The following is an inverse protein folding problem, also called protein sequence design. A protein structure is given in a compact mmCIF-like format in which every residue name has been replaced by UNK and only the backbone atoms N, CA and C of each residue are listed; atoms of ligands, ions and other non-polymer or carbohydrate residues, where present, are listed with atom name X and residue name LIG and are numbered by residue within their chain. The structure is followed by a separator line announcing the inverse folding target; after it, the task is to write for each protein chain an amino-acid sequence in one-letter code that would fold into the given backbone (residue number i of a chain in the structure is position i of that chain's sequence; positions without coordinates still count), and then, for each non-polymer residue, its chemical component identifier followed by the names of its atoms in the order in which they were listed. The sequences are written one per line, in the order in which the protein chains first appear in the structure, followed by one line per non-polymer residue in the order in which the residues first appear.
data_IF_495634164054
#
_entry.id   IF_495634164054
#
_cell.length_a   1.000
_cell.length_b   1.000
_cell.length_c   1.000
_cell.angle_alpha   90.00
_cell.angle_beta   90.00
_cell.angle_gamma   90.00
#
_symmetry.space_group_name_H-M   'P 1'
#
loop_
_entity.id
_entity.type
_entity.pdbx_description
1 polymer ?
#
# COMPACT_ATOMS: atom_id res chain seq x y z
N UNK A 1 -5.10 12.21 -14.27
CA UNK A 1 -5.12 11.41 -13.42
C UNK A 1 -5.90 10.51 -12.76
N UNK A 2 -5.65 9.13 -13.05
CA UNK A 2 -6.22 8.18 -13.34
C UNK A 2 -7.18 8.03 -12.16
N UNK A 3 -6.67 8.05 -10.48
CA UNK A 3 -7.81 7.83 -9.44
C UNK A 3 -8.74 9.27 -9.46
N UNK A 4 -8.69 10.34 -9.96
CA UNK A 4 -10.01 11.38 -10.11
C UNK A 4 -10.17 10.65 -11.72
N UNK A 5 -10.18 10.56 -12.31
CA UNK A 5 -11.15 10.38 -13.68
C UNK A 5 -11.82 8.77 -13.54
N UNK A 6 -10.85 7.83 -13.00
CA UNK A 6 -11.78 6.43 -13.18
C UNK A 6 -12.38 5.98 -12.13
N UNK A 7 -13.40 5.45 -12.34
CA UNK A 7 -14.16 4.44 -11.53
C UNK A 7 -13.71 3.39 -10.75
N UNK A 8 -12.27 2.88 -11.02
CA UNK A 8 -11.79 1.90 -10.36
C UNK A 8 -11.78 0.56 -11.39
N UNK A 9 -11.99 0.50 -12.24
CA UNK A 9 -11.87 -0.41 -13.35
C UNK A 9 -10.95 -0.34 -14.17
N UNK A 10 -10.57 -1.20 -15.06
CA UNK A 10 -9.51 -1.08 -16.14
C UNK A 10 -9.91 -2.37 -16.74
N UNK A 11 -8.80 -2.80 -18.08
CA UNK A 11 -8.92 -3.76 -18.99
C UNK A 11 -8.38 -4.72 -19.14
N UNK A 12 -7.70 -5.11 -18.45
CA UNK A 12 -6.71 -5.97 -18.20
C UNK A 12 -6.81 -7.24 -17.19
N UNK A 13 -7.62 -8.50 -18.75
CA UNK A 13 -8.47 -9.29 -18.15
C UNK A 13 -7.13 -10.47 -17.28
N UNK A 14 -6.21 -10.38 -17.32
CA UNK A 14 -4.68 -10.97 -16.66
C UNK A 14 -4.68 -10.91 -14.87
N UNK A 15 -5.41 -9.32 -14.92
CA UNK A 15 -5.01 -8.76 -13.55
C UNK A 15 -6.17 -8.13 -12.85
N UNK A 16 -6.41 -8.94 -11.83
CA UNK A 16 -7.36 -7.94 -10.66
C UNK A 16 -7.15 -6.77 -10.21
N UNK A 17 -5.91 -6.47 -10.15
CA UNK A 17 -5.65 -4.82 -10.20
C UNK A 17 -5.03 -4.91 -10.49
N UNK A 18 -4.27 -3.45 -11.12
CA UNK A 18 -3.23 -2.73 -11.23
C UNK A 18 -2.59 -1.63 -10.49
N UNK A 19 -1.49 -1.41 -10.76
CA UNK A 19 -0.77 -0.13 -9.82
C UNK A 19 -1.08 0.78 -10.94
N UNK A 20 -1.13 2.05 -9.99
CA UNK A 20 -1.33 3.29 -10.51
C UNK A 20 -0.53 4.60 -9.94
N UNK A 21 0.31 4.99 -10.88
CA UNK A 21 1.08 6.40 -10.47
C UNK A 21 0.56 7.85 -11.25
N UNK A 22 0.03 8.77 -10.50
CA UNK A 22 -0.42 9.76 -10.62
C UNK A 22 0.41 10.80 -10.03
N UNK A 23 0.85 11.94 -11.57
CA UNK A 23 1.69 12.81 -11.24
C UNK A 23 1.23 14.19 -10.64
N UNK A 24 1.29 15.23 -10.12
CA UNK A 24 1.21 16.47 -10.27
C UNK A 24 0.79 17.46 -11.52
N UNK A 25 1.62 16.93 -12.70
CA UNK A 25 1.60 17.51 -14.01
C UNK A 25 0.48 17.33 -14.29
N UNK A 26 -0.59 16.20 -13.85
CA UNK A 26 -1.92 15.63 -14.69
C UNK A 26 -1.56 14.61 -15.41
N UNK A 27 -0.26 14.06 -15.47
CA UNK A 27 0.46 13.13 -16.27
C UNK A 27 -0.21 11.69 -15.48
N UNK A 28 0.24 10.11 -15.93
CA UNK A 28 0.39 9.44 -14.90
C UNK A 28 1.36 8.17 -15.45
N UNK A 29 1.33 6.98 -14.91
CA UNK A 29 2.21 6.06 -14.99
C UNK A 29 1.40 4.65 -14.28
N UNK A 30 0.96 3.90 -15.39
CA UNK A 30 0.44 2.42 -14.84
C UNK A 30 0.83 1.12 -15.56
N UNK A 31 0.62 0.22 -14.88
CA UNK A 31 1.18 -1.25 -14.85
C UNK A 31 1.40 -1.66 -16.08
N UNK A 32 0.01 -1.55 -16.93
CA UNK A 32 -0.53 -1.58 -18.36
C UNK A 32 -1.10 -0.57 -18.98
N UNK A 33 -0.38 -0.12 -20.54
CA UNK A 33 -1.30 0.54 -20.89
C UNK A 33 -2.51 0.24 -21.09
N UNK A 34 -3.79 1.13 -20.82
CA UNK A 34 -4.65 0.81 -20.62
C UNK A 34 -5.60 0.74 -22.23
N UNK A 35 -5.63 1.09 -23.12
CA UNK A 35 -5.29 0.97 -24.58
C UNK A 35 -4.95 -0.45 -24.75
N UNK A 36 -3.66 -0.28 -25.54
CA UNK A 36 -3.16 -1.76 -25.86
C UNK A 36 -2.76 -2.48 -25.36
N UNK A 37 -3.04 -2.88 -23.57
CA UNK A 37 -3.15 -3.84 -22.64
C UNK A 37 -1.60 -4.46 -22.13
N UNK A 38 -0.69 -3.74 -22.95
CA UNK A 38 0.76 -4.19 -23.15
C UNK A 38 1.16 -3.28 -21.39
N UNK A 39 2.37 -4.49 -21.19
CA UNK A 39 3.43 -3.57 -19.82
C UNK A 39 4.44 -3.25 -20.17
N UNK A 40 4.94 -3.37 -21.22
CA UNK A 40 6.03 -2.29 -21.58
C UNK A 40 6.32 -1.59 -22.59
N UNK A 41 6.57 0.18 -22.27
CA UNK A 41 8.06 -0.02 -21.39
C UNK A 41 7.62 0.18 -19.78
N UNK A 42 5.87 -0.68 -19.59
CA UNK A 42 5.63 0.84 -17.88
C UNK A 42 6.29 -1.32 -17.06
N UNK A 43 7.22 0.08 -16.47
CA UNK A 43 8.14 -0.66 -15.32
C UNK A 43 7.80 0.10 -14.07
N UNK A 44 7.36 -0.53 -12.73
CA UNK A 44 7.45 0.48 -11.31
C UNK A 44 8.80 0.97 -11.15
N UNK A 45 9.86 0.19 -11.65
CA UNK A 45 11.54 1.62 -11.75
C UNK A 45 11.28 2.59 -12.35
N UNK A 46 10.67 2.43 -13.37
CA UNK A 46 10.53 4.17 -14.18
C UNK A 46 9.46 4.97 -13.77
N UNK A 47 8.68 4.89 -12.54
CA UNK A 47 7.41 5.77 -11.49
C UNK A 47 8.94 6.96 -11.48
N UNK A 48 8.46 8.04 -11.48
CA UNK A 48 9.18 9.54 -11.21
C UNK A 48 8.53 10.02 -9.68
N UNK A 49 9.02 9.21 -8.93
CA UNK A 49 9.02 9.45 -7.44
C UNK A 49 8.62 10.99 -7.08
N UNK A 50 9.63 12.07 -7.48
CA UNK A 50 9.60 13.09 -7.50
C UNK A 50 8.39 14.01 -8.07
N UNK A 51 7.77 13.67 -8.80
CA UNK A 51 6.34 13.77 -9.51
C UNK A 51 5.12 13.24 -8.60
N UNK A 52 5.32 12.42 -7.86
CA UNK A 52 4.23 11.85 -7.24
C UNK A 52 2.87 12.14 -6.69
N UNK A 53 2.01 12.26 -7.07
CA UNK A 53 0.86 12.57 -6.03
C UNK A 53 -0.40 11.47 -5.36
N UNK A 54 -0.40 10.51 -6.47
CA UNK A 54 -0.95 9.42 -5.82
C UNK A 54 -0.30 7.78 -6.23
N UNK A 55 0.05 6.86 -5.33
CA UNK A 55 0.11 5.64 -5.53
C UNK A 55 -0.85 4.83 -5.13
N UNK A 56 -0.87 3.45 -6.00
CA UNK A 56 -1.87 2.09 -5.20
C UNK A 56 -2.26 1.75 -6.26
N UNK A 57 -3.64 0.84 -6.46
CA UNK A 57 -4.04 0.32 -7.22
C UNK A 57 -5.34 0.35 -7.33
N UNK A 58 -6.16 0.05 -9.06
CA UNK A 58 -7.24 0.02 -9.68
C UNK A 58 -7.57 -1.47 -9.73
N UNK A 59 -8.81 -1.69 -9.77
CA UNK A 59 -9.31 -2.78 -9.93
C UNK A 59 -10.79 -3.55 -8.85
N UNK A 60 -11.54 -3.86 -9.91
CA UNK A 60 -12.55 -4.25 -9.21
C UNK A 60 -13.90 -3.15 -8.93
N UNK A 61 -13.66 -2.35 -9.76
CA UNK A 61 -14.42 -0.76 -9.79
C UNK A 61 -14.03 -0.14 -8.12
N UNK A 62 -12.75 -0.72 -7.53
CA UNK A 62 -12.13 -0.38 -6.77
C UNK A 62 -11.21 0.67 -6.67
N UNK A 63 -10.97 1.80 -6.13
CA UNK A 63 -9.39 2.89 -6.00
C UNK A 63 -9.12 2.62 -4.50
N UNK A 64 -8.07 2.24 -4.47
CA UNK A 64 -7.17 2.34 -3.27
C UNK A 64 -5.26 2.50 -3.33
N UNK A 65 -5.43 3.72 -2.51
CA UNK A 65 -4.40 4.33 -2.57
C UNK A 65 -3.54 5.59 -1.60
N UNK A 66 -2.68 6.05 -1.85
CA UNK A 66 -2.25 7.51 -0.63
C UNK A 66 -1.70 8.20 -1.42
N UNK A 67 -1.93 9.40 -0.75
CA UNK A 67 -1.57 10.94 -0.97
C UNK A 67 -0.08 10.88 -0.91
N UNK A 68 0.53 10.90 -1.62
CA UNK A 68 2.40 11.17 -1.64
C UNK A 68 2.52 12.42 -1.02
N UNK A 69 1.48 13.61 -0.55
CA UNK A 69 2.11 14.80 -0.09
C UNK A 69 1.88 14.86 1.58
N UNK A 70 1.14 13.14 2.08
CA UNK A 70 0.66 13.65 3.62
C UNK A 70 0.80 11.86 4.17
N UNK A 71 0.63 10.87 2.90
CA UNK A 71 1.03 9.21 3.69
C UNK A 71 -0.36 8.92 3.82
N UNK A 72 -1.49 9.50 3.75
CA UNK A 72 -2.42 9.26 4.20
C UNK A 72 -3.49 8.48 3.45
N UNK A 73 -3.88 7.30 3.59
CA UNK A 73 -4.18 6.23 2.41
C UNK A 73 -5.68 6.17 2.36
N UNK A 74 -6.68 6.34 1.24
CA UNK A 74 -7.79 6.05 0.81
C UNK A 74 -8.40 4.91 0.01
N UNK A 75 -8.65 4.33 0.67
CA UNK A 75 -9.67 2.93 0.33
C UNK A 75 -10.72 3.18 0.08
N UNK A 76 -11.45 3.47 -1.13
CA UNK A 76 -12.91 3.33 -1.38
C UNK A 76 -12.95 4.66 -0.93
N UNK A 77 -12.14 5.86 -1.08
CA UNK A 77 -13.06 6.74 -0.46
C UNK A 77 -13.16 7.43 0.94
N UNK A 78 -12.57 5.85 2.02
CA UNK A 78 -12.34 5.88 3.50
C UNK A 78 -10.66 6.55 3.64
N UNK A 79 -10.39 7.47 4.47
CA UNK A 79 -9.04 8.11 4.94
C UNK A 79 -8.95 7.28 5.92
N UNK A 80 -7.95 7.17 6.09
CA UNK A 80 -7.00 6.11 7.46
C UNK A 80 -5.45 7.35 7.44
N UNK A 81 -5.72 7.41 8.56
CA UNK A 81 -5.01 8.04 9.31
C UNK A 81 -4.04 6.74 10.51
N UNK A 82 -2.70 7.32 11.04
CA UNK A 82 -1.66 6.60 11.87
C UNK A 82 -0.93 6.70 12.62
N UNK A 83 -1.02 7.00 13.94
CA UNK A 83 -0.40 7.39 14.91
C UNK A 83 0.25 6.56 15.92
N UNK A 84 1.47 7.37 16.56
CA UNK A 84 1.56 6.62 17.81
C UNK A 84 1.35 7.34 18.76
N UNK A 85 1.30 7.04 19.91
CA UNK A 85 0.63 7.69 20.89
C UNK A 85 1.47 7.23 22.25
N UNK A 86 2.25 8.17 22.73
CA UNK A 86 2.51 6.96 24.44
C UNK A 86 2.72 8.60 25.51
N UNK A 87 2.57 8.59 26.40
CA UNK A 87 1.89 9.62 27.53
C UNK A 87 1.20 11.17 26.76
N UNK A 88 0.25 10.05 26.29
CA UNK A 88 -0.91 11.29 25.73
C UNK A 88 0.03 12.41 24.58
N UNK A 89 0.65 12.00 24.40
CA UNK A 89 1.61 12.36 22.85
C UNK A 89 1.07 11.65 22.21
N UNK A 90 1.01 12.72 20.91
CA UNK A 90 0.60 11.73 19.74
C UNK A 90 1.64 12.28 18.86
N UNK A 91 2.11 11.12 17.65
CA UNK A 91 2.95 11.29 17.15
C UNK A 91 2.55 10.84 15.57
N UNK A 92 2.19 11.15 15.11
CA UNK A 92 1.64 11.29 13.40
C UNK A 92 2.75 10.62 12.40
N UNK A 93 2.43 9.65 12.32
CA UNK A 93 3.51 8.92 11.51
C UNK A 93 2.93 9.38 9.83
N UNK A 94 1.79 9.24 9.55
CA UNK A 94 1.15 9.90 8.35
C UNK A 94 -0.21 11.05 8.78
N UNK A 95 -0.08 12.04 7.89
CA UNK A 95 -0.74 13.00 8.20
C UNK A 95 -0.85 14.38 7.88
N UNK A 96 0.61 14.17 8.06
CA UNK A 96 1.55 15.58 8.41
C UNK A 96 2.07 16.01 6.54
N UNK A 97 2.51 17.09 6.63
CA UNK A 97 3.18 18.08 5.01
C UNK A 97 4.06 17.40 4.55
N UNK A 98 4.34 15.99 5.04
CA UNK A 98 5.80 15.54 4.54
C UNK A 98 5.66 14.39 3.41
N UNK A 99 6.77 14.57 2.57
CA UNK A 99 6.38 13.83 0.83
C UNK A 99 6.67 11.95 1.37
N UNK A 100 5.76 11.34 0.76
CA UNK A 100 5.95 9.82 0.94
C UNK A 100 6.41 8.94 -0.46
N UNK A 101 7.47 9.33 -0.83
CA UNK A 101 7.49 8.50 -2.55
C UNK A 101 8.47 7.33 -2.47
N UNK A 102 8.43 6.70 -1.28
CA UNK A 102 9.60 5.91 -1.32
C UNK A 102 8.66 4.83 -1.41
N UNK A 103 7.89 3.99 -2.87
CA UNK A 103 6.91 3.45 -2.85
C UNK A 103 7.12 2.04 -3.03
N UNK A 104 5.92 1.05 -2.31
CA UNK A 104 6.56 -0.74 -2.38
C UNK A 104 5.40 -0.82 -3.36
N UNK A 105 5.36 -1.71 -4.23
CA UNK A 105 4.67 -2.76 -4.74
C UNK A 105 4.96 -4.01 -5.07
N UNK A 106 4.07 -5.33 -4.60
CA UNK A 106 4.60 -6.64 -4.92
C UNK A 106 3.02 -7.53 -5.20
N UNK A 107 3.09 -8.33 -5.62
CA UNK A 107 2.16 -9.28 -5.93
C UNK A 107 2.77 -10.58 -5.83
N UNK A 108 1.66 -11.40 -4.76
CA UNK A 108 2.12 -12.83 -4.22
C UNK A 108 1.68 -13.79 -5.16
N UNK A 109 2.15 -14.72 -5.53
CA UNK A 109 1.51 -16.00 -6.55
C UNK A 109 2.31 -17.36 -6.51
N UNK A 110 0.99 -18.09 -6.73
CA UNK A 110 1.59 -19.34 -6.13
C UNK A 110 1.72 -19.90 -7.65
N UNK A 111 2.38 -21.22 -7.97
CA UNK A 111 2.11 -22.10 -9.04
C UNK A 111 2.02 -23.89 -8.47
N UNK A 112 1.25 -24.13 -9.10
CA UNK A 112 0.64 -25.34 -8.92
C UNK A 112 1.09 -26.10 -9.57
N UNK A 113 2.07 -27.78 -9.44
CA UNK A 113 2.21 -28.60 -10.22
C UNK A 113 1.42 -29.56 -10.02
N UNK A 114 0.78 -30.25 -11.59
CA UNK A 114 0.06 -30.98 -11.13
C UNK A 114 0.73 -32.50 -12.16
N UNK A 115 1.71 -33.12 -11.89
CA UNK A 115 2.29 -34.15 -12.58
C UNK A 115 1.48 -35.19 -13.36
N UNK A 116 0.31 -35.26 -12.72
CA UNK A 116 -0.64 -36.40 -13.29
C UNK A 116 -1.64 -35.84 -14.44
N UNK A 117 -1.41 -34.52 -14.91
CA UNK A 117 -2.40 -34.20 -15.90
C UNK A 117 -1.54 -34.24 -17.20
N UNK A 118 -2.64 -34.80 -17.61
CA UNK A 118 -2.15 -34.95 -19.34
C UNK A 118 -2.45 -33.83 -20.12
N UNK A 119 -0.81 -33.84 -20.76
CA UNK A 119 -0.59 -32.68 -21.04
C UNK A 119 -1.24 -32.20 -22.09
N UNK A 120 -1.93 -30.66 -21.85
CA UNK A 120 -2.70 -29.82 -22.31
C UNK A 120 -1.60 -28.75 -22.92
N UNK A 121 -1.88 -27.53 -23.96
CA UNK A 121 -1.41 -26.31 -24.31
C UNK A 121 -0.19 -25.46 -23.58
N UNK A 122 -1.23 -25.79 -22.42
CA UNK A 122 -0.42 -25.22 -21.07
C UNK A 122 0.63 -25.95 -20.22
N UNK A 123 1.60 -26.33 -20.08
CA UNK A 123 2.46 -26.78 -19.41
C UNK A 123 1.85 -27.53 -18.31
N UNK A 124 2.70 -28.50 -17.49
CA UNK A 124 1.94 -28.38 -16.07
C UNK A 124 2.18 -28.01 -14.49
N UNK A 125 1.39 -26.70 -15.18
CA UNK A 125 1.25 -25.71 -13.94
C UNK A 125 0.38 -24.64 -14.27
N UNK A 126 -0.11 -24.25 -13.05
CA UNK A 126 -1.46 -23.44 -13.12
C UNK A 126 -0.79 -21.93 -12.11
N UNK A 127 -0.62 -20.94 -12.63
CA UNK A 127 -0.29 -19.94 -11.96
C UNK A 127 -1.92 -19.12 -11.41
N UNK A 128 -1.32 -18.51 -10.14
CA UNK A 128 -2.39 -18.01 -9.87
C UNK A 128 -1.80 -16.44 -8.55
N UNK A 129 -1.87 -15.06 -8.91
CA UNK A 129 -1.73 -14.68 -8.24
C UNK A 129 -2.97 -14.33 -7.03
N UNK A 130 -2.27 -14.76 -5.55
CA UNK A 130 -2.83 -14.20 -4.36
C UNK A 130 -3.56 -13.43 -3.50
N UNK A 131 -2.62 -12.14 -4.02
CA UNK A 131 -2.22 -10.63 -3.19
C UNK A 131 -2.07 -9.89 -3.68
N UNK A 132 -2.63 -8.78 -3.88
CA UNK A 132 -1.99 -7.34 -4.15
C UNK A 132 -1.11 -6.18 -3.00
N UNK A 133 -0.20 -6.10 -3.31
CA UNK A 133 0.19 -5.23 -2.10
C UNK A 133 0.82 -3.87 -2.69
N UNK A 134 0.27 -3.05 -1.96
CA UNK A 134 1.08 -1.36 -2.03
C UNK A 134 1.14 -0.61 -0.78
N UNK A 135 2.31 0.64 -0.76
CA UNK A 135 2.33 1.17 0.38
C UNK A 135 3.87 1.69 0.33
N UNK A 136 4.33 2.37 1.18
CA UNK A 136 5.43 2.95 1.22
C UNK A 136 6.10 2.55 2.62
N UNK A 137 7.63 3.50 2.58
CA UNK A 137 8.37 3.22 3.83
C UNK A 137 8.62 4.63 3.80
N UNK A 138 8.77 5.34 5.08
CA UNK A 138 9.08 6.40 5.26
C UNK A 138 9.93 6.52 6.76
N UNK A 139 11.02 7.64 6.84
CA UNK A 139 11.85 7.64 7.72
C UNK A 139 11.31 9.17 8.37
N UNK A 140 11.13 9.06 9.84
CA UNK A 140 10.23 10.27 10.27
C UNK A 140 10.87 10.95 11.50
N UNK A 141 11.48 12.41 11.77
CA UNK A 141 11.89 12.75 12.90
C UNK A 141 10.92 13.63 13.39
N UNK A 142 10.18 13.31 14.71
CA UNK A 142 8.92 13.64 15.56
C UNK A 142 9.80 13.88 16.44
N UNK A 143 9.59 15.54 17.11
CA UNK A 143 10.48 15.76 18.66
C UNK A 143 11.49 15.04 18.64
N UNK A 144 12.55 15.29 17.97
CA UNK A 144 13.80 13.74 18.11
C UNK A 144 13.68 12.75 18.17
N UNK A 145 12.78 12.13 18.06
CA UNK A 145 13.02 10.70 17.91
C UNK A 145 13.00 10.34 16.34
N UNK A 146 13.43 9.14 15.97
CA UNK A 146 13.60 9.09 14.76
C UNK A 146 13.00 7.68 14.78
N UNK A 147 11.73 7.61 13.80
CA UNK A 147 10.77 6.39 13.35
C UNK A 147 11.26 6.35 11.36
N UNK A 148 11.10 4.87 11.65
CA UNK A 148 10.99 4.08 10.51
C UNK A 148 9.92 3.90 10.83
N UNK A 149 9.17 4.09 9.89
CA UNK A 149 7.49 3.59 9.18
C UNK A 149 7.48 2.99 7.94
N UNK A 150 6.71 1.65 7.97
CA UNK A 150 6.27 1.48 6.50
C UNK A 150 4.75 0.38 6.70
N UNK A 151 3.92 1.11 5.65
CA UNK A 151 2.88 0.99 5.37
C UNK A 151 2.53 0.01 4.58
N UNK A 152 1.69 -1.03 4.45
CA UNK A 152 1.28 -2.08 3.19
C UNK A 152 0.27 -2.11 3.03
N UNK A 153 -0.69 -2.04 2.30
CA UNK A 153 -2.23 -2.40 2.10
C UNK A 153 -1.84 -4.06 1.73
N UNK A 154 -2.69 -4.73 1.52
CA UNK A 154 -2.89 -6.18 1.13
C UNK A 154 -4.34 -6.49 1.01
N UNK A 155 -4.24 -7.12 -0.64
CA UNK A 155 -5.77 -7.29 -1.17
C UNK A 155 -5.44 -8.44 -1.34
N UNK A 156 -5.89 -9.52 -0.15
CA UNK A 156 -6.04 -11.14 -0.55
C UNK A 156 -7.22 -11.53 -1.27
N UNK A 157 -6.81 -12.65 -2.30
CA UNK A 157 -7.91 -13.31 -2.84
C UNK A 157 -8.90 -14.28 -1.74
N UNK A 158 -9.95 -14.03 -1.86
CA UNK A 158 -11.35 -14.14 -1.02
C UNK A 158 -11.12 -14.43 0.42
N UNK A 159 -10.28 -12.97 0.94
CA UNK A 159 -10.41 -12.71 2.12
C UNK A 159 -9.97 -11.28 2.29
N UNK A 160 -10.48 -10.73 3.83
CA UNK A 160 -10.49 -9.23 3.84
C UNK A 160 -8.79 -8.76 3.85
N UNK A 161 -8.97 -7.31 3.13
CA UNK A 161 -8.26 -6.12 2.86
C UNK A 161 -7.41 -5.84 4.48
N UNK A 162 -6.50 -6.09 4.58
CA UNK A 162 -5.41 -5.26 5.82
C UNK A 162 -4.68 -4.45 5.57
N UNK A 163 -4.24 -4.41 6.62
CA UNK A 163 -2.57 -2.80 6.38
C UNK A 163 -1.58 -3.92 7.49
N UNK A 164 -0.62 -3.89 6.84
CA UNK A 164 0.34 -4.45 7.52
C UNK A 164 1.38 -3.21 7.84
N UNK A 165 1.50 -2.45 9.19
CA UNK A 165 2.50 -1.43 9.55
C UNK A 165 3.60 -1.94 10.84
N UNK A 166 4.43 -1.88 9.95
CA UNK A 166 5.94 -1.40 10.01
C UNK A 166 6.84 -0.40 11.38
N UNK A 167 6.90 -0.85 12.03
CA UNK A 167 7.74 0.63 12.93
C UNK A 167 8.26 0.73 13.83
N UNK A 168 9.77 0.95 13.95
CA UNK A 168 10.92 1.14 14.97
C UNK A 168 11.17 2.28 15.01
N UNK A 169 12.00 2.63 16.07
CA UNK A 169 12.01 3.80 17.09
C UNK A 169 13.86 3.90 17.28
N UNK A 170 14.45 4.49 17.09
CA UNK A 170 15.60 4.82 17.72
C UNK A 170 16.04 4.84 19.45
N UNK A 171 14.80 5.04 19.59
CA UNK A 171 14.51 5.10 21.24
C UNK A 171 13.37 4.20 21.64
N UNK A 172 13.50 3.97 23.05
CA UNK A 172 12.64 3.30 23.93
C UNK A 172 11.18 3.73 24.10
N UNK A 173 9.98 3.16 23.69
CA UNK A 173 8.84 4.01 23.62
C UNK A 173 7.64 2.87 24.26
N UNK A 174 6.93 3.90 25.39
CA UNK A 174 5.76 2.94 25.98
C UNK A 174 4.50 3.00 25.54
N UNK A 175 4.55 2.95 24.67
CA UNK A 175 2.99 3.67 23.73
C UNK A 175 2.42 2.74 22.71
N UNK A 176 1.15 3.23 21.87
CA UNK A 176 0.17 2.32 21.00
C UNK A 176 0.53 2.59 19.68
N UNK A 177 -0.23 2.06 18.49
CA UNK A 177 -0.67 2.76 17.66
C UNK A 177 -1.95 2.48 17.57
N UNK A 178 -2.37 3.88 17.21
CA UNK A 178 -4.00 4.58 16.83
C UNK A 178 -4.20 4.58 15.43
N UNK A 179 -5.50 3.92 14.96
CA UNK A 179 -5.75 4.42 13.81
C UNK A 179 -7.17 4.97 13.15
N UNK A 180 -7.08 5.98 12.64
CA UNK A 180 -8.62 6.60 12.62
C UNK A 180 -8.92 6.28 11.20
N UNK A 181 -10.06 6.52 11.00
CA UNK A 181 -10.75 6.41 9.49
C UNK A 181 -11.69 7.46 9.34
N UNK A 182 -11.48 8.34 8.76
CA UNK A 182 -12.47 9.96 8.81
C UNK A 182 -12.34 11.05 10.12
N UNK A 183 -11.04 10.68 10.54
CA UNK A 183 -10.69 11.64 11.86
C UNK A 183 -11.48 10.35 12.83
N UNK A 184 -11.97 9.65 13.00
CA UNK A 184 -12.35 8.88 13.96
C UNK A 184 -11.48 7.65 14.64
N UNK A 185 -11.32 7.52 15.78
CA UNK A 185 -10.31 6.17 15.91
C UNK A 185 -10.89 5.06 16.04
N UNK A 186 -10.54 4.42 14.97
CA UNK A 186 -11.17 3.02 15.19
C UNK A 186 -10.73 1.72 15.93
N UNK A 187 -9.65 1.80 15.90
CA UNK A 187 -8.64 1.15 16.77
C UNK A 187 -7.52 1.62 17.65
N UNK A 188 -6.66 1.12 18.49
CA UNK A 188 -5.86 1.23 19.23
C UNK A 188 -5.16 -0.10 19.80
N UNK A 189 -3.61 -0.09 19.40
CA UNK A 189 -2.63 -1.54 19.35
C UNK A 189 -1.88 -1.19 20.39
N UNK A 190 -1.47 -2.20 21.29
CA UNK A 190 -0.76 -1.63 21.96
C UNK A 190 0.86 -2.16 21.32
N UNK A 191 1.30 -1.20 21.58
CA UNK A 191 3.00 -1.43 20.15
C UNK A 191 4.26 -0.70 21.52
N UNK A 192 4.85 -1.60 22.47
CA UNK A 192 5.97 -1.29 23.20
C UNK A 192 7.02 -1.00 21.91
N UNK A 193 8.24 0.12 21.53
CA UNK A 193 9.42 -0.21 20.99
C UNK A 193 10.12 -0.13 21.32
N UNK A 194 11.08 -1.12 21.56
CA UNK A 194 12.39 -1.39 21.87
C UNK A 194 13.28 -0.83 20.52
N UNK A 195 14.37 -0.04 21.18
CA UNK A 195 15.02 1.00 20.44
C UNK A 195 16.04 -0.10 19.41
N UNK A 196 15.85 0.30 18.36
CA UNK A 196 16.19 -0.24 17.28
C UNK A 196 16.03 -1.80 16.64
N UNK A 197 14.88 -2.06 17.48
CA UNK A 197 14.12 -3.22 16.61
C UNK A 197 12.51 -3.06 16.43
N UNK A 198 11.79 -3.74 15.03
CA UNK A 198 10.88 -3.40 14.40
C UNK A 198 9.68 -3.70 14.56
N UNK A 199 8.38 -3.39 15.47
CA UNK A 199 7.29 -4.02 15.67
C UNK A 199 6.43 -4.33 14.47
N UNK A 200 6.01 -5.58 14.14
CA UNK A 200 4.98 -5.38 12.93
C UNK A 200 3.69 -5.82 13.37
N UNK A 201 2.66 -5.09 12.42
CA UNK A 201 1.54 -5.38 13.25
C UNK A 201 0.58 -5.69 12.00
N UNK A 202 -0.24 -6.54 11.97
CA UNK A 202 -1.27 -6.56 11.33
C UNK A 202 -2.69 -5.93 11.17
N UNK A 203 -3.49 -5.24 10.42
CA UNK A 203 -4.74 -5.06 11.03
C UNK A 203 -5.90 -4.99 9.76
N UNK A 204 -6.65 -5.75 10.12
CA UNK A 204 -8.03 -5.58 9.45
C UNK A 204 -8.36 -4.89 9.07
N UNK A 205 -9.00 -4.45 7.84
CA UNK A 205 -9.47 -3.25 7.15
C UNK A 205 -11.04 -3.35 8.10
N UNK A 206 -11.89 -2.55 9.03
CA UNK A 206 -12.99 -2.62 9.44
C UNK A 206 -13.88 -1.24 8.96
#
# INVERSE_FOLDING_TARGET
MIFTTSNGTHPILSQDFIWVADYYDGTHLCEYDLETKESDPYRFYSIDRMKLLRFGLIGHSSKLFFEAANGVFNINGEEFRISYVENDKEFLLNGRSLFYNDIISYKDAVSEANPFQKQTDCGMFTNRITQYNFGYKKKLDLDGIIFNFQAIVSIPYQDKAYMSLKIASDQELDGKIVIQRRGIVVDEIESPLQKGHSTNITWTLK
#
